data_IF_793336637187
#
_entry.id   IF_793336637187
#
_cell.length_a   1.000
_cell.length_b   1.000
_cell.length_c   1.000
_cell.angle_alpha   90.00
_cell.angle_beta   90.00
_cell.angle_gamma   90.00
#
_symmetry.space_group_name_H-M   'P 1'
#
loop_
_entity.id
_entity.type
_entity.pdbx_description
1 polymer ?
#
# COMPACT_ATOMS: atom_id res chain seq x y z
N UNK A 1 4.46 -38.11 -17.45
CA UNK A 1 3.82 -36.88 -15.93
C UNK A 1 4.97 -36.54 -15.22
N UNK A 2 5.38 -35.39 -15.41
CA UNK A 2 6.64 -34.12 -15.31
C UNK A 2 6.53 -34.20 -13.76
N UNK A 3 7.02 -34.89 -12.97
CA UNK A 3 7.36 -34.86 -11.54
C UNK A 3 7.76 -33.57 -11.27
N UNK A 4 9.40 -33.48 -12.28
CA UNK A 4 10.18 -32.43 -11.80
C UNK A 4 9.83 -31.12 -12.12
N UNK A 5 8.96 -30.88 -12.95
CA UNK A 5 7.56 -30.11 -12.91
C UNK A 5 7.33 -29.33 -11.93
N UNK A 6 6.61 -30.47 -11.31
CA UNK A 6 5.85 -29.92 -9.89
C UNK A 6 6.86 -30.03 -9.07
N UNK A 7 7.86 -30.32 -8.68
CA UNK A 7 8.19 -30.18 -7.46
C UNK A 7 9.27 -29.22 -7.62
N UNK A 8 9.40 -28.53 -8.90
CA UNK A 8 9.96 -27.08 -8.96
C UNK A 8 9.13 -26.24 -8.48
N UNK A 9 7.93 -25.98 -8.43
CA UNK A 9 6.57 -25.25 -8.61
C UNK A 9 6.45 -24.98 -7.37
N UNK A 10 6.33 -26.31 -6.85
CA UNK A 10 5.89 -26.26 -4.78
C UNK A 10 7.17 -25.57 -4.10
N UNK A 11 8.59 -26.34 -4.86
CA UNK A 11 9.62 -25.22 -4.23
C UNK A 11 9.31 -23.92 -4.20
N UNK A 12 8.94 -23.14 -4.93
CA UNK A 12 9.10 -21.68 -5.48
C UNK A 12 8.04 -21.32 -4.96
N UNK A 13 6.89 -21.68 -4.45
CA UNK A 13 5.54 -21.71 -3.63
C UNK A 13 5.80 -21.47 -2.20
N UNK A 14 6.43 -22.70 -1.50
CA UNK A 14 6.91 -22.52 -0.26
C UNK A 14 8.31 -21.65 -0.10
N UNK A 15 8.74 -21.31 -0.77
CA UNK A 15 10.13 -20.29 -0.92
C UNK A 15 9.35 -18.73 -0.72
N UNK A 16 8.30 -18.35 -1.65
CA UNK A 16 7.08 -17.21 -1.84
C UNK A 16 6.91 -17.06 -0.30
N UNK A 17 6.05 -18.31 0.40
CA UNK A 17 5.58 -17.99 2.09
C UNK A 17 6.52 -17.59 2.64
N UNK A 18 7.61 -18.36 2.91
CA UNK A 18 8.38 -18.10 3.46
C UNK A 18 9.49 -16.63 3.73
N UNK A 19 9.33 -16.61 2.40
CA UNK A 19 9.75 -14.63 2.20
C UNK A 19 8.94 -13.79 2.40
N UNK A 20 7.00 -14.03 2.20
CA UNK A 20 6.18 -12.78 2.77
C UNK A 20 6.14 -13.14 4.34
N UNK A 21 6.57 -14.35 5.08
CA UNK A 21 6.66 -14.46 6.72
C UNK A 21 7.89 -13.29 6.74
N UNK A 22 9.00 -13.84 6.14
CA UNK A 22 10.38 -12.92 6.88
C UNK A 22 10.01 -11.50 6.63
N UNK A 23 9.63 -11.23 5.84
CA UNK A 23 9.63 -9.64 5.73
C UNK A 23 8.32 -8.95 6.42
N UNK A 24 7.42 -9.66 7.08
CA UNK A 24 6.62 -9.32 7.87
C UNK A 24 6.77 -9.43 9.19
N UNK A 25 7.81 -10.16 9.96
CA UNK A 25 8.45 -10.33 10.73
C UNK A 25 9.60 -9.23 11.01
N UNK A 26 10.13 -9.12 9.64
CA UNK A 26 11.28 -7.89 9.73
C UNK A 26 10.42 -6.20 10.02
N UNK A 27 9.18 -6.57 9.44
CA UNK A 27 8.29 -5.37 9.27
C UNK A 27 7.90 -5.23 10.65
N UNK A 28 7.69 -5.80 11.46
CA UNK A 28 7.04 -5.86 13.28
C UNK A 28 8.27 -5.86 14.07
N UNK A 29 9.65 -6.42 13.78
CA UNK A 29 10.76 -6.14 14.53
C UNK A 29 11.06 -4.43 14.10
N UNK A 30 11.05 -3.54 13.27
CA UNK A 30 12.06 -2.55 13.02
C UNK A 30 10.39 -1.62 13.43
N UNK A 31 9.05 -1.85 13.22
CA UNK A 31 7.96 -1.30 13.85
C UNK A 31 8.17 -1.02 15.42
N UNK A 32 8.58 -2.12 16.06
CA UNK A 32 8.88 -1.92 17.62
C UNK A 32 10.23 -1.24 18.07
N UNK A 33 11.40 -1.25 17.09
CA UNK A 33 12.33 -0.97 17.56
C UNK A 33 12.63 0.77 17.42
N UNK A 34 11.51 1.05 16.37
CA UNK A 34 11.21 2.60 15.58
C UNK A 34 10.13 3.19 16.97
N UNK A 35 9.68 3.02 18.28
CA UNK A 35 8.83 3.18 19.12
C UNK A 35 7.55 3.21 18.63
N UNK A 36 7.70 1.80 17.70
CA UNK A 36 6.09 1.56 17.57
C UNK A 36 5.69 3.00 16.06
N UNK A 37 5.10 4.04 16.73
CA UNK A 37 4.76 4.81 15.83
C UNK A 37 5.93 5.63 14.39
N UNK A 38 7.00 5.47 15.27
CA UNK A 38 8.10 6.70 14.54
C UNK A 38 8.38 5.79 13.74
N UNK A 39 8.02 3.87 13.87
CA UNK A 39 8.50 2.85 13.07
C UNK A 39 7.61 1.95 12.45
N UNK A 40 6.77 2.89 11.97
CA UNK A 40 5.61 1.80 11.47
C UNK A 40 5.74 2.50 10.17
N UNK A 41 5.92 3.82 9.75
CA UNK A 41 5.62 4.30 8.27
C UNK A 41 7.12 3.82 7.22
N UNK A 42 8.30 3.81 8.13
CA UNK A 42 9.77 3.38 7.30
C UNK A 42 9.29 1.72 7.25
N UNK A 43 8.94 1.30 8.29
CA UNK A 43 9.17 -0.08 8.27
C UNK A 43 8.28 -0.67 6.75
N UNK A 44 7.03 0.37 6.76
CA UNK A 44 6.04 -0.17 6.01
C UNK A 44 6.59 0.41 4.13
N UNK A 45 7.28 1.53 4.13
CA UNK A 45 7.96 1.94 2.51
C UNK A 45 9.12 0.84 2.62
N UNK A 46 9.61 0.27 3.60
CA UNK A 46 10.42 -0.77 3.30
C UNK A 46 9.65 -1.99 2.89
N UNK A 47 9.10 -2.28 3.60
CA UNK A 47 8.04 -3.44 3.20
C UNK A 47 7.78 -3.36 1.26
N UNK A 48 6.91 -2.35 1.24
CA UNK A 48 6.57 -1.74 -0.20
C UNK A 48 7.99 -1.99 -1.09
N UNK A 49 8.99 -1.66 -0.99
CA UNK A 49 10.33 -1.62 -1.52
C UNK A 49 10.56 -2.88 -1.84
N UNK A 50 10.49 -3.65 -1.18
CA UNK A 50 10.67 -5.51 -1.11
C UNK A 50 9.80 -5.73 -1.93
N UNK A 51 8.25 -5.54 -2.12
CA UNK A 51 7.27 -6.10 -2.84
C UNK A 51 7.44 -5.53 -3.97
N UNK A 52 7.68 -4.27 -4.18
CA UNK A 52 7.97 -3.78 -5.50
C UNK A 52 9.11 -4.37 -6.68
N UNK A 53 9.78 -4.64 -5.89
CA UNK A 53 11.30 -5.27 -6.27
C UNK A 53 10.56 -7.06 -6.94
N UNK A 54 10.31 -7.64 -6.33
CA UNK A 54 9.54 -8.96 -6.24
C UNK A 54 8.79 -8.89 -7.80
N UNK A 55 8.07 -7.95 -7.48
CA UNK A 55 6.78 -7.77 -8.79
C UNK A 55 6.64 -7.15 -9.97
N UNK A 56 8.03 -6.39 -10.14
CA UNK A 56 8.33 -6.07 -10.80
C UNK A 56 9.83 -6.14 -11.72
N UNK A 57 10.58 -6.61 -10.94
CA UNK A 57 11.90 -7.09 -11.45
C UNK A 57 11.84 -8.58 -11.38
N UNK A 58 10.71 -9.22 -10.87
CA UNK A 58 10.78 -10.58 -10.47
C UNK A 58 11.99 -11.23 -9.89
N UNK A 59 12.81 -10.16 -9.51
CA UNK A 59 14.59 -10.72 -8.75
C UNK A 59 14.08 -11.01 -6.97
N UNK A 60 14.74 -12.07 -7.47
CA UNK A 60 14.22 -13.01 -5.67
C UNK A 60 15.12 -12.77 -4.90
N UNK A 61 17.20 -12.33 -5.17
CA UNK A 61 18.06 -13.14 -5.03
C UNK A 61 18.89 -11.99 -4.31
N UNK A 62 18.50 -10.57 -4.47
CA UNK A 62 18.80 -9.79 -2.96
C UNK A 62 18.91 -10.28 -2.05
N UNK A 63 19.88 -9.76 -1.29
CA UNK A 63 19.44 -9.94 0.56
C UNK A 63 18.58 -8.58 1.35
N UNK A 64 17.63 -9.69 1.47
CA UNK A 64 16.09 -8.97 2.04
C UNK A 64 16.57 -8.27 3.11
N UNK A 65 17.34 -8.80 3.85
CA UNK A 65 17.57 -7.85 5.62
C UNK A 65 18.20 -6.55 5.14
N UNK A 66 19.55 -6.32 4.55
CA UNK A 66 20.25 -5.51 4.57
C UNK A 66 19.47 -4.47 3.44
N UNK A 67 18.51 -5.07 2.11
CA UNK A 67 17.80 -4.13 1.76
C UNK A 67 17.09 -3.50 2.47
N UNK A 68 15.74 -4.33 3.60
CA UNK A 68 14.88 -3.73 4.32
C UNK A 68 15.44 -2.35 6.00
N UNK A 69 16.74 -2.78 6.30
CA UNK A 69 17.66 -2.22 7.46
C UNK A 69 17.90 -0.93 6.37
N UNK A 70 18.57 -0.99 4.88
CA UNK A 70 18.72 0.33 4.40
C UNK A 70 17.79 1.42 3.79
N UNK A 71 16.90 0.72 3.12
CA UNK A 71 15.76 1.53 3.06
C UNK A 71 15.06 1.94 4.10
N UNK A 72 14.99 1.40 5.74
CA UNK A 72 14.50 1.82 6.56
C UNK A 72 14.86 2.97 7.37
N UNK A 73 16.66 2.78 7.28
CA UNK A 73 17.37 4.17 7.54
C UNK A 73 17.04 5.54 7.38
N UNK A 74 16.95 4.89 5.70
CA UNK A 74 17.48 6.54 4.49
C UNK A 74 15.88 6.66 4.42
N UNK A 75 14.58 6.38 4.80
CA UNK A 75 13.35 6.80 4.15
C UNK A 75 12.78 7.23 5.76
N UNK A 76 13.35 7.28 7.05
CA UNK A 76 13.30 7.14 8.48
C UNK A 76 12.21 8.41 8.70
N UNK A 77 12.93 9.74 8.40
CA UNK A 77 12.55 11.08 8.54
C UNK A 77 10.97 11.48 7.36
N UNK A 78 11.43 10.93 6.35
CA UNK A 78 10.47 11.29 5.07
C UNK A 78 9.12 10.75 4.76
N UNK A 79 9.61 9.14 5.13
CA UNK A 79 8.35 8.31 5.51
C UNK A 79 7.74 9.04 6.61
N UNK A 80 8.05 9.40 7.81
CA UNK A 80 7.60 9.44 9.05
C UNK A 80 6.74 11.37 8.79
N UNK A 81 7.34 11.62 8.08
CA UNK A 81 6.55 13.31 7.76
C UNK A 81 6.03 13.09 6.54
N UNK A 82 5.54 12.34 5.81
CA UNK A 82 4.35 11.73 5.55
C UNK A 82 3.29 10.97 6.36
N UNK A 83 3.24 10.35 6.79
CA UNK A 83 2.57 9.75 8.01
C UNK A 83 2.08 10.25 8.66
N UNK A 84 2.84 11.29 9.74
CA UNK A 84 2.12 12.49 10.29
C UNK A 84 0.98 13.47 9.72
N UNK A 85 0.85 13.77 8.45
CA UNK A 85 0.10 14.70 7.88
C UNK A 85 -1.16 13.27 7.34
N UNK A 86 -1.06 12.30 7.25
CA UNK A 86 -2.25 11.08 6.97
C UNK A 86 -2.55 11.19 8.16
N UNK A 87 -1.64 10.29 9.36
CA UNK A 87 -2.60 10.69 10.69
C UNK A 87 -2.83 11.70 11.62
N UNK A 88 -2.90 13.04 11.23
CA UNK A 88 -3.28 14.41 11.26
C UNK A 88 -4.73 14.23 10.30
N UNK A 89 -4.77 14.13 8.95
CA UNK A 89 -6.02 14.34 8.88
C UNK A 89 -7.10 13.11 9.44
N UNK A 90 -6.57 11.78 9.39
CA UNK A 90 -7.22 10.85 9.90
C UNK A 90 -8.12 11.52 11.41
N UNK A 91 -6.95 12.07 12.22
CA UNK A 91 -7.65 12.72 13.53
C UNK A 91 -9.27 13.42 13.43
N UNK A 92 -8.37 14.36 12.67
CA UNK A 92 -10.00 15.50 12.06
C UNK A 92 -10.54 14.90 11.71
N UNK A 93 -11.03 13.45 10.69
CA UNK A 93 -11.67 13.17 10.23
C UNK A 93 -13.12 12.40 11.28
N UNK A 94 -11.91 11.34 11.96
CA UNK A 94 -12.31 11.31 13.00
C UNK A 94 -13.31 11.70 13.85
N UNK A 95 -12.79 12.95 14.38
CA UNK A 95 -13.13 14.14 15.45
C UNK A 95 -14.67 14.61 14.59
N UNK A 96 -14.44 14.82 13.84
CA UNK A 96 -15.67 15.18 12.87
C UNK A 96 -16.41 14.04 13.26
N UNK A 97 -16.22 13.25 12.48
CA UNK A 97 -17.24 11.56 12.91
C UNK A 97 -18.01 11.62 14.42
N UNK A 98 -17.07 11.74 15.38
CA UNK A 98 -17.56 11.55 16.38
C UNK A 98 -18.56 13.31 16.62
N UNK A 99 -18.62 14.49 16.38
CA UNK A 99 -19.30 15.31 16.51
C UNK A 99 -20.40 15.31 15.84
N UNK A 100 -20.56 14.56 14.92
CA UNK A 100 -21.68 14.17 14.00
C UNK A 100 -23.00 14.20 14.80
N UNK A 101 -23.21 13.19 15.84
CA UNK A 101 -24.02 12.67 16.56
C UNK A 101 -24.73 14.18 17.43
N UNK A 102 -24.29 15.01 17.83
CA UNK A 102 -24.42 16.69 18.74
C UNK A 102 -24.68 17.55 17.72
N UNK A 103 -24.99 17.10 16.12
CA UNK A 103 -25.56 17.92 15.18
C UNK A 103 -27.53 17.75 15.27
N UNK A 104 -28.18 19.03 14.50
CA UNK A 104 -29.35 19.08 14.19
C UNK A 104 -29.70 18.27 13.45
N UNK A 105 -30.72 17.79 13.21
CA UNK A 105 -31.65 16.46 12.48
C UNK A 105 -30.87 17.43 10.72
N UNK A 106 -31.21 18.20 10.66
CA UNK A 106 -31.13 18.85 8.81
C UNK A 106 -30.26 19.06 8.11
N UNK A 107 -28.80 19.37 9.85
CA UNK A 107 -27.19 19.57 9.37
C UNK A 107 -26.61 18.49 9.14
N UNK A 108 -27.21 17.54 10.10
CA UNK A 108 -26.51 16.29 9.87
C UNK A 108 -26.42 15.87 9.18
N UNK A 109 -27.72 15.40 7.92
CA UNK A 109 -28.06 14.57 7.14
C UNK A 109 -26.38 14.82 5.71
N UNK A 110 -26.53 16.46 5.68
CA UNK A 110 -25.44 16.83 4.90
C UNK A 110 -23.83 16.94 5.48
N UNK A 111 -23.91 16.94 6.44
CA UNK A 111 -22.31 16.61 7.50
C UNK A 111 -22.05 15.59 6.88
N UNK A 112 -23.06 14.63 7.22
CA UNK A 112 -22.86 12.69 7.04
C UNK A 112 -22.46 12.46 5.85
N UNK A 113 -22.81 13.03 4.63
CA UNK A 113 -22.05 13.09 3.11
C UNK A 113 -21.51 13.27 2.80
N UNK A 114 -20.87 14.62 3.34
CA UNK A 114 -20.02 15.09 3.07
C UNK A 114 -18.38 14.89 3.73
N UNK A 115 -18.78 14.11 5.03
CA UNK A 115 -17.75 13.66 5.73
C UNK A 115 -17.41 11.86 5.33
N UNK A 116 -18.41 11.36 4.83
CA UNK A 116 -18.51 10.09 3.92
C UNK A 116 -17.69 9.96 2.63
N UNK A 117 -17.75 11.32 1.99
CA UNK A 117 -17.08 11.16 0.94
C UNK A 117 -15.65 11.38 1.02
N UNK A 118 -15.27 12.44 2.27
CA UNK A 118 -13.59 12.98 2.28
C UNK A 118 -13.42 11.95 2.96
N UNK A 119 -13.81 10.70 3.73
CA UNK A 119 -13.43 10.01 3.99
C UNK A 119 -13.07 8.62 3.51
N UNK A 120 -13.85 8.55 1.94
CA UNK A 120 -13.69 7.58 0.91
C UNK A 120 -12.51 8.11 0.16
N UNK A 121 -12.76 9.12 0.16
CA UNK A 121 -11.17 10.09 -0.63
C UNK A 121 -10.11 9.55 0.06
N UNK A 122 -10.01 10.21 1.04
CA UNK A 122 -8.75 9.99 2.19
C UNK A 122 -8.24 8.34 1.95
N UNK A 123 -9.50 7.24 2.33
CA UNK A 123 -8.78 5.56 2.11
C UNK A 123 -8.19 5.46 1.01
N UNK A 124 -8.91 6.18 -0.30
CA UNK A 124 -8.57 6.19 -1.77
C UNK A 124 -6.73 6.55 -2.32
N UNK A 125 -6.82 7.81 -1.35
CA UNK A 125 -5.22 8.09 -0.92
C UNK A 125 -4.53 7.30 -0.52
N UNK A 126 -4.82 6.75 0.81
CA UNK A 126 -3.85 6.00 1.26
C UNK A 126 -3.88 4.43 0.91
N UNK A 127 -4.98 4.04 -0.11
CA UNK A 127 -4.20 2.89 -0.39
C UNK A 127 -3.03 3.00 -1.71
N UNK A 128 -2.93 4.16 -2.21
CA UNK A 128 -1.98 4.54 -3.45
C UNK A 128 -1.12 4.82 -2.57
N UNK A 129 -0.66 5.80 -1.72
CA UNK A 129 0.30 6.32 -1.57
C UNK A 129 1.62 5.63 -1.19
N UNK A 130 1.62 4.41 -0.54
CA UNK A 130 2.99 3.80 -0.44
C UNK A 130 3.28 2.98 -1.72
N UNK A 131 2.78 2.89 -2.68
CA UNK A 131 3.10 2.37 -4.12
C UNK A 131 3.89 3.06 -4.78
N UNK A 132 2.94 4.26 -4.98
CA UNK A 132 3.45 5.57 -5.99
C UNK A 132 4.50 6.36 -4.74
N UNK A 133 4.69 6.14 -3.64
CA UNK A 133 6.12 6.50 -3.09
C UNK A 133 7.37 5.73 -3.45
N UNK A 134 6.92 4.75 -3.71
CA UNK A 134 8.40 3.60 -3.52
C UNK A 134 8.03 3.89 -5.06
N UNK A 135 7.04 3.53 -6.20
CA UNK A 135 7.13 3.74 -7.33
C UNK A 135 7.84 4.72 -8.18
N UNK A 136 7.71 5.73 -7.54
CA UNK A 136 7.86 7.26 -8.77
C UNK A 136 9.02 7.76 -7.36
N UNK A 137 9.78 8.92 -8.36
CA UNK A 137 10.76 9.54 -7.73
C UNK A 137 9.88 11.45 -7.74
N UNK A 138 9.49 11.59 -6.91
CA UNK A 138 8.59 12.58 -7.35
C UNK A 138 9.27 13.75 -5.62
N UNK A 139 9.02 14.88 -5.53
CA UNK A 139 8.84 15.72 -4.57
C UNK A 139 7.62 15.50 -3.76
N UNK A 140 7.95 15.77 -2.29
CA UNK A 140 7.52 15.25 -1.50
C UNK A 140 5.36 15.16 -1.67
N UNK A 141 4.88 16.81 -1.59
CA UNK A 141 3.58 17.14 -1.98
C UNK A 141 3.51 16.35 -3.24
N UNK A 142 4.19 16.09 -3.92
CA UNK A 142 3.48 15.15 -5.56
C UNK A 142 3.12 14.08 -5.33
N UNK A 143 3.92 13.10 -4.49
CA UNK A 143 3.21 12.17 -3.71
C UNK A 143 1.45 11.56 -3.19
N UNK A 144 1.25 13.08 -2.34
CA UNK A 144 -0.08 13.13 -2.05
C UNK A 144 -0.83 13.30 -3.19
N UNK A 145 -0.51 14.77 -4.59
CA UNK A 145 -1.47 14.83 -5.35
C UNK A 145 -1.22 13.34 -6.52
N UNK A 146 -0.07 12.83 -6.61
CA UNK A 146 -0.73 12.04 -7.58
C UNK A 146 -1.28 10.33 -6.85
N UNK A 147 -0.81 9.95 -5.77
CA UNK A 147 -1.87 9.10 -5.05
C UNK A 147 -3.40 9.22 -5.40
N UNK A 148 -4.14 10.49 -4.79
CA UNK A 148 -5.26 10.75 -4.80
C UNK A 148 -5.63 10.40 -6.37
N UNK A 149 -5.08 11.45 -7.37
CA UNK A 149 -4.97 11.19 -9.00
C UNK A 149 -5.29 10.04 -9.28
N UNK A 150 -3.91 9.11 -9.07
CA UNK A 150 -4.53 7.95 -9.91
C UNK A 150 -5.57 7.17 -9.14
N UNK A 151 -5.50 6.89 -8.10
CA UNK A 151 -6.88 6.22 -7.29
C UNK A 151 -7.94 6.75 -7.79
N UNK A 152 -8.11 7.74 -8.21
CA UNK A 152 -9.62 8.61 -8.67
C UNK A 152 -10.01 8.29 -9.86
N UNK A 153 -8.72 8.45 -10.73
CA UNK A 153 -8.72 7.76 -12.13
C UNK A 153 -8.95 6.78 -12.47
N UNK A 154 -8.86 5.13 -11.63
CA UNK A 154 -8.89 3.95 -11.72
C UNK A 154 -9.68 3.58 -10.74
N UNK A 155 -10.89 3.76 -10.64
CA UNK A 155 -11.71 3.15 -9.49
C UNK A 155 -12.26 1.94 -9.24
N UNK A 156 -12.32 1.28 -10.89
CA UNK A 156 -12.27 -0.50 -11.33
C UNK A 156 -11.62 -1.18 -10.26
N UNK A 157 -10.26 -0.50 -10.60
CA UNK A 157 -9.07 -1.56 -9.95
C UNK A 157 -8.89 -1.30 -8.72
N UNK A 158 -9.47 0.12 -7.72
CA UNK A 158 -9.16 0.20 -6.35
C UNK A 158 -10.31 -0.18 -5.60
N UNK A 159 -11.78 -0.05 -6.33
CA UNK A 159 -12.60 -1.33 -5.83
C UNK A 159 -12.54 -2.99 -5.99
N UNK A 160 -11.93 -3.33 -6.67
CA UNK A 160 -11.10 -4.41 -6.64
C UNK A 160 -9.90 -4.92 -5.13
N UNK A 161 -8.82 -3.73 -4.97
CA UNK A 161 -7.96 -3.90 -3.98
C UNK A 161 -8.87 -4.07 -2.62
N UNK A 162 -10.14 -3.09 -2.88
CA UNK A 162 -11.05 -2.81 -1.64
C UNK A 162 -11.40 -4.27 -0.79
N UNK A 163 -11.88 -4.49 -2.04
CA UNK A 163 -12.61 -5.85 -1.89
C UNK A 163 -11.71 -7.26 -1.43
N UNK A 164 -10.47 -7.15 -2.21
CA UNK A 164 -9.44 -8.50 -1.77
C UNK A 164 -8.89 -8.20 -0.43
N UNK A 165 -8.69 -6.90 0.06
CA UNK A 165 -8.39 -6.54 1.21
C UNK A 165 -9.26 -6.77 2.31
N UNK A 166 -10.80 -6.71 1.93
CA UNK A 166 -11.91 -7.24 2.61
C UNK A 166 -11.98 -8.68 3.05
N UNK A 167 -11.97 -9.88 1.94
CA UNK A 167 -11.89 -10.82 2.31
C UNK A 167 -10.44 -11.30 2.67
N UNK A 168 -9.31 -10.61 2.79
CA UNK A 168 -8.28 -10.98 3.83
C UNK A 168 -8.29 -10.58 4.85
N UNK A 169 -9.04 -9.60 5.63
CA UNK A 169 -9.57 -9.34 6.84
C UNK A 169 -10.27 -10.16 7.05
N UNK A 170 -11.76 -10.82 6.79
CA UNK A 170 -12.50 -12.01 6.47
C UNK A 170 -11.42 -13.24 6.91
N UNK A 171 -10.16 -13.69 6.19
CA UNK A 171 -9.21 -14.76 6.57
C UNK A 171 -8.88 -14.62 8.18
N UNK A 172 -8.23 -12.93 8.27
CA UNK A 172 -8.13 -13.13 9.24
C UNK A 172 -8.74 -13.31 10.60
N UNK A 173 -9.82 -12.41 10.35
CA UNK A 173 -10.70 -12.87 11.64
C UNK A 173 -10.84 -14.23 11.80
N UNK A 174 -11.11 -15.15 11.37
CA UNK A 174 -11.20 -16.85 11.13
C UNK A 174 -9.93 -17.12 11.50
N UNK A 175 -9.12 -17.24 11.33
CA UNK A 175 -7.46 -17.73 11.11
C UNK A 175 -6.55 -16.26 11.80
N UNK A 176 -6.69 -16.09 13.25
CA UNK A 176 -6.30 -15.07 14.01
C UNK A 176 -4.63 -15.66 13.76
N UNK A 177 -4.19 -16.71 14.18
CA UNK A 177 -2.82 -17.20 13.80
C UNK A 177 -2.10 -17.02 12.83
N UNK A 178 -2.20 -16.52 11.56
CA UNK A 178 -1.47 -16.16 10.38
C UNK A 178 -1.15 -14.96 10.19
N UNK A 179 -1.98 -13.78 11.52
CA UNK A 179 -1.77 -12.41 11.13
C UNK A 179 -0.28 -11.96 11.41
N UNK A 180 0.26 -12.36 12.72
CA UNK A 180 1.90 -11.84 12.80
C UNK A 180 2.43 -12.41 11.97
N UNK A 181 2.48 -13.43 10.75
CA UNK A 181 3.11 -13.93 9.92
C UNK A 181 2.87 -12.88 9.03
N UNK A 182 1.72 -12.82 8.18
CA UNK A 182 0.94 -12.72 7.23
C UNK A 182 0.28 -11.35 6.53
N UNK A 183 0.03 -10.51 7.58
CA UNK A 183 -0.35 -9.32 7.94
C UNK A 183 -0.61 -8.13 6.89
N UNK A 184 0.71 -7.22 7.00
CA UNK A 184 1.01 -6.15 6.42
C UNK A 184 1.98 -6.61 5.51
N UNK A 185 2.56 -7.98 5.09
CA UNK A 185 3.25 -8.41 3.79
C UNK A 185 2.25 -8.85 3.04
N UNK A 186 1.16 -9.25 3.07
CA UNK A 186 0.05 -9.84 1.86
C UNK A 186 -1.11 -8.39 1.89
N UNK A 187 -1.09 -7.79 3.05
CA UNK A 187 -1.64 -6.21 2.26
C UNK A 187 -1.04 -5.55 1.47
N UNK A 188 0.29 -5.86 1.54
CA UNK A 188 1.17 -4.44 0.57
C UNK A 188 1.44 -5.39 -1.03
N UNK A 189 1.64 -6.92 -0.67
CA UNK A 189 0.94 -7.65 -1.98
C UNK A 189 0.39 -7.45 -3.26
N UNK A 190 -1.13 -7.01 -1.84
CA UNK A 190 -2.34 -6.96 -2.76
C UNK A 190 -2.67 -5.21 -3.17
N UNK A 191 -2.18 -4.43 -2.65
CA UNK A 191 -2.15 -3.11 -3.20
C UNK A 191 -1.15 -2.95 -4.05
N UNK A 192 -0.13 -3.75 -3.93
CA UNK A 192 1.02 -3.16 -4.88
C UNK A 192 0.94 -3.68 -6.16
N UNK A 193 -0.02 -4.90 -6.11
CA UNK A 193 -0.14 -5.78 -7.36
C UNK A 193 -1.20 -4.88 -8.31
N UNK A 194 -2.26 -4.53 -7.61
CA UNK A 194 -3.30 -3.27 -7.87
C UNK A 194 -2.98 -1.99 -8.64
N UNK A 195 -1.95 -1.38 -7.76
CA UNK A 195 -1.28 -0.48 -8.22
C UNK A 195 -0.10 -0.73 -9.49
N UNK A 196 0.95 -1.36 -9.33
CA UNK A 196 1.37 -1.67 -10.80
C UNK A 196 0.66 -1.93 -12.17
N UNK A 197 -0.54 -2.49 -11.76
CA UNK A 197 -1.41 -2.74 -12.65
C UNK A 197 -2.12 -1.47 -13.40
N UNK A 198 -2.10 -0.73 -12.49
CA UNK A 198 -2.73 1.35 -13.11
C UNK A 198 -1.30 2.17 -13.46
N UNK A 199 -0.22 1.39 -12.66
CA UNK A 199 0.87 2.40 -13.25
C UNK A 199 1.33 1.58 -14.73
N UNK A 200 1.36 0.67 -14.74
CA UNK A 200 1.48 -0.40 -16.36
C UNK A 200 0.34 0.67 -17.38
N UNK A 201 -0.83 0.83 -17.08
CA UNK A 201 -1.67 1.64 -17.45
C UNK A 201 -1.78 2.71 -18.27
N UNK A 202 -1.21 3.41 -17.52
CA UNK A 202 -0.84 5.00 -17.30
C UNK A 202 0.28 5.03 -18.09
N UNK A 203 1.81 4.60 -18.23
CA UNK A 203 2.92 4.19 -18.75
C UNK A 203 2.16 4.25 -20.17
N UNK A 204 1.38 2.99 -20.70
CA UNK A 204 1.26 2.89 -21.78
C UNK A 204 0.63 3.80 -22.66
N UNK A 205 -0.11 4.57 -21.75
CA UNK A 205 -1.13 5.80 -22.34
C UNK A 205 -0.29 6.79 -22.33
N UNK A 206 0.62 6.80 -22.03
CA UNK A 206 1.90 8.39 -22.19
C UNK A 206 2.45 7.78 -23.76
N UNK A 207 3.03 6.73 -23.47
CA UNK A 207 4.10 6.08 -24.91
C UNK A 207 3.28 6.31 -26.11
N UNK A 208 1.52 6.08 -25.97
CA UNK A 208 1.07 6.08 -27.32
C UNK A 208 0.74 7.65 -27.45
N UNK A 209 0.24 8.49 -26.55
CA UNK A 209 0.30 9.75 -26.87
C UNK A 209 2.22 10.85 -27.31
N UNK A 210 3.04 10.07 -26.72
CA UNK A 210 4.35 10.67 -27.27
C UNK A 210 4.55 10.36 -28.30
N UNK A 211 4.22 9.02 -28.72
CA UNK A 211 4.39 8.41 -30.62
C UNK A 211 3.48 9.45 -31.35
N UNK A 212 2.18 9.22 -31.58
CA UNK A 212 1.69 10.32 -31.94
C UNK A 212 1.96 11.69 -31.91
N UNK A 213 2.51 12.53 -31.26
CA UNK A 213 2.68 13.79 -31.28
C UNK A 213 4.64 13.90 -32.33
N UNK A 214 5.40 12.58 -32.13
CA UNK A 214 6.83 12.61 -32.83
C UNK A 214 5.90 12.64 -34.34
N UNK A 215 4.71 12.13 -34.88
CA UNK A 215 4.50 11.81 -36.05
C UNK A 215 4.26 13.00 -36.99
N UNK A 216 3.77 13.22 -36.35
CA UNK A 216 2.58 14.93 -37.02
C UNK A 216 3.70 15.99 -36.64
#
# INVERSE_FOLDING_TARGET
MNFGTLEGKFYRFCEWITKLAYINVLWILFTLIGVLFLGFFPATVALFTIVRKWLLFHDHTFPIFKTFFKVYKQEFFKANALGLIFTTIFIVLYMDMLYLSNLSANIHTLFFIALSISFILYTVTLLYIFPVYVHYNLKFFQYLKYAFLIGMANPLITSMMVITIGLLCVVFFYLPGIIPFFSMSLFALLVMTGALHVFKKVERKQEKWGSSNSET
#
